data_IF_153945109294
#
_entry.id   IF_153945109294
#
_cell.length_a   1.000
_cell.length_b   1.000
_cell.length_c   1.000
_cell.angle_alpha   90.00
_cell.angle_beta   90.00
_cell.angle_gamma   90.00
#
_symmetry.space_group_name_H-M   'P 1'
#
loop_
_entity.id
_entity.type
_entity.pdbx_description
1 polymer ?
#
# COMPACT_ATOMS: atom_id res chain seq x y z
N UNK A 1 10.63 -11.20 19.74
CA UNK A 1 10.41 -12.60 19.20
C UNK A 1 11.01 -13.28 18.80
N UNK A 2 11.28 -14.49 19.47
CA UNK A 2 12.64 -15.92 18.73
C UNK A 2 12.39 -15.73 17.43
N UNK A 3 13.68 -15.83 16.45
CA UNK A 3 13.69 -16.14 15.43
C UNK A 3 13.15 -17.95 15.02
N UNK A 4 12.15 -18.76 14.74
CA UNK A 4 12.53 -19.84 14.41
C UNK A 4 13.36 -20.91 13.47
N UNK A 5 14.56 -20.60 13.57
CA UNK A 5 15.40 -21.28 11.82
C UNK A 5 15.04 -22.59 12.23
N UNK A 6 14.95 -23.48 13.43
CA UNK A 6 14.52 -25.01 13.41
C UNK A 6 13.58 -25.40 12.80
N UNK A 7 13.52 -25.43 11.26
CA UNK A 7 12.74 -26.52 10.51
C UNK A 7 11.63 -26.48 10.70
N UNK A 8 10.71 -24.81 10.26
CA UNK A 8 9.86 -24.65 10.17
C UNK A 8 9.14 -23.84 8.84
N UNK A 9 9.01 -23.70 7.80
CA UNK A 9 8.86 -23.28 6.63
C UNK A 9 7.84 -21.65 7.17
N UNK A 10 7.60 -20.79 6.67
CA UNK A 10 7.05 -20.01 6.79
C UNK A 10 5.62 -20.04 6.82
N UNK A 11 4.64 -19.85 7.81
CA UNK A 11 3.29 -20.19 8.17
C UNK A 11 2.53 -19.51 6.47
N UNK A 12 1.22 -19.71 6.33
CA UNK A 12 0.36 -19.31 5.53
C UNK A 12 0.20 -17.98 5.89
N UNK A 13 0.28 -17.71 6.71
CA UNK A 13 -0.29 -16.19 7.62
C UNK A 13 1.31 -15.02 6.99
N UNK A 14 2.38 -16.08 7.85
CA UNK A 14 3.64 -15.29 7.68
C UNK A 14 4.12 -14.92 5.71
N UNK A 15 3.70 -16.30 5.05
CA UNK A 15 3.66 -15.95 3.26
C UNK A 15 2.76 -15.19 2.74
N UNK A 16 1.51 -14.77 3.65
CA UNK A 16 0.92 -14.05 3.01
C UNK A 16 1.02 -12.59 3.25
N UNK A 17 1.87 -12.30 4.42
CA UNK A 17 2.10 -11.17 4.94
C UNK A 17 3.06 -11.03 4.12
N UNK A 18 4.20 -11.51 4.14
CA UNK A 18 5.62 -11.10 3.17
C UNK A 18 4.72 -10.47 1.53
N UNK A 19 4.13 -11.41 0.75
CA UNK A 19 4.12 -11.44 -0.26
C UNK A 19 3.07 -9.77 -0.29
N UNK A 20 2.44 -9.73 0.77
CA UNK A 20 1.47 -8.24 0.79
C UNK A 20 2.62 -7.01 0.50
N UNK A 21 4.13 -7.43 1.78
CA UNK A 21 5.04 -6.26 1.64
C UNK A 21 5.75 -6.10 0.96
N UNK A 22 5.65 -7.49 0.52
CA UNK A 22 6.64 -7.41 -1.00
C UNK A 22 6.02 -6.76 -2.50
N UNK A 23 5.04 -7.00 -2.55
CA UNK A 23 3.80 -5.56 -3.23
C UNK A 23 3.76 -4.10 -3.28
N UNK A 24 3.78 -3.78 -1.31
CA UNK A 24 3.75 -2.65 -1.19
C UNK A 24 5.51 -1.84 -1.47
N UNK A 25 6.32 -2.70 -1.38
CA UNK A 25 7.43 -2.39 -1.68
C UNK A 25 7.83 -1.93 -3.56
N UNK A 26 7.50 -2.86 -4.04
CA UNK A 26 7.38 -3.07 -5.61
C UNK A 26 6.54 -1.62 -5.62
N UNK A 27 5.23 -1.35 -5.38
CA UNK A 27 4.74 -0.44 -5.78
C UNK A 27 5.65 1.24 -5.23
N UNK A 28 6.31 1.03 -4.42
CA UNK A 28 7.18 2.36 -3.76
C UNK A 28 8.14 2.74 -4.94
N UNK A 29 8.90 1.28 -4.89
CA UNK A 29 9.91 1.95 -5.85
C UNK A 29 9.63 2.12 -7.43
N UNK A 30 8.57 1.42 -8.00
CA UNK A 30 7.42 1.60 -9.15
C UNK A 30 7.19 3.19 -9.20
N UNK A 31 7.14 4.01 -8.36
CA UNK A 31 6.28 5.03 -8.13
C UNK A 31 7.71 6.21 -8.06
N UNK A 32 8.26 6.07 -7.39
CA UNK A 32 9.92 6.77 -7.51
C UNK A 32 10.21 6.94 -9.25
N UNK A 33 10.15 5.62 -9.99
CA UNK A 33 10.91 5.72 -10.91
C UNK A 33 9.94 6.19 -12.17
N UNK A 34 8.98 6.18 -12.34
CA UNK A 34 7.58 6.94 -12.89
C UNK A 34 7.91 8.00 -12.66
N UNK A 35 8.24 8.72 -12.14
CA UNK A 35 8.10 10.31 -11.61
C UNK A 35 9.94 10.78 -12.26
N UNK A 36 10.50 9.77 -12.39
CA UNK A 36 12.12 10.49 -13.02
C UNK A 36 12.10 10.26 -14.14
N UNK A 37 11.06 9.16 -14.66
CA UNK A 37 11.35 8.03 -16.32
C UNK A 37 11.49 9.54 -17.20
N UNK A 38 12.25 9.45 -18.30
CA UNK A 38 11.72 10.76 -19.27
C UNK A 38 12.07 9.84 -20.61
N UNK A 39 11.70 8.78 -20.56
CA UNK A 39 11.72 7.87 -21.67
C UNK A 39 10.39 6.94 -21.68
N UNK A 40 9.49 7.17 -22.81
CA UNK A 40 8.06 6.52 -22.77
C UNK A 40 7.54 5.85 -22.76
N UNK A 41 8.82 4.71 -23.50
CA UNK A 41 8.22 3.19 -23.56
C UNK A 41 8.48 2.95 -21.79
N UNK A 42 9.40 3.39 -21.46
CA UNK A 42 10.07 2.49 -20.15
C UNK A 42 8.97 3.24 -19.02
N UNK A 43 8.34 4.55 -19.30
CA UNK A 43 7.07 5.12 -18.37
C UNK A 43 5.89 4.03 -18.80
N UNK A 44 6.04 3.63 -19.57
CA UNK A 44 4.52 2.40 -19.81
C UNK A 44 4.81 1.71 -19.39
N UNK A 45 5.95 0.96 -19.40
CA UNK A 45 6.72 -0.47 -18.46
C UNK A 45 6.24 -0.14 -17.15
N UNK A 46 6.54 0.75 -16.46
CA UNK A 46 6.78 0.93 -15.01
C UNK A 46 5.66 1.01 -14.75
N UNK A 47 4.73 1.62 -15.33
CA UNK A 47 3.16 2.40 -15.12
C UNK A 47 2.36 0.56 -15.27
N UNK A 48 2.32 0.07 -16.41
CA UNK A 48 2.07 -1.21 -16.20
C UNK A 48 2.20 -2.37 -14.72
N UNK A 49 3.67 -2.01 -14.30
CA UNK A 49 4.04 -2.92 -13.59
C UNK A 49 3.89 -2.24 -12.38
N UNK A 50 3.83 -1.28 -11.63
CA UNK A 50 2.72 -0.37 -11.16
C UNK A 50 1.25 -0.78 -10.83
N UNK A 51 0.33 -0.60 -11.52
CA UNK A 51 -0.96 -0.97 -12.15
C UNK A 51 -1.01 -2.55 -11.26
N UNK A 52 -0.18 -3.33 -12.00
CA UNK A 52 -0.04 -4.90 -11.49
C UNK A 52 0.33 -4.93 -9.72
N UNK A 53 0.68 -4.57 -9.73
CA UNK A 53 1.95 -4.71 -8.16
C UNK A 53 0.22 -3.98 -7.46
N UNK A 54 -0.37 -2.78 -7.46
CA UNK A 54 -1.33 -2.29 -6.86
C UNK A 54 -2.42 -3.19 -6.74
N UNK A 55 -2.79 -3.79 -8.19
CA UNK A 55 -4.14 -4.58 -7.75
C UNK A 55 -3.79 -5.99 -7.13
N UNK A 56 -2.47 -6.62 -7.59
CA UNK A 56 -2.09 -7.86 -6.34
C UNK A 56 -1.75 -7.36 -4.77
N UNK A 57 -1.70 -6.08 -4.69
CA UNK A 57 -1.20 -6.42 -2.91
C UNK A 57 -2.91 -5.84 -2.87
N UNK A 58 -4.17 -5.16 -3.81
CA UNK A 58 -5.31 -4.98 -2.94
C UNK A 58 -6.21 -6.73 -3.04
N UNK A 59 -5.79 -7.13 -3.99
CA UNK A 59 -6.41 -8.83 -3.64
C UNK A 59 -5.72 -9.67 -2.40
N UNK A 60 -4.48 -9.41 -1.80
CA UNK A 60 -3.77 -9.90 -0.66
C UNK A 60 -4.32 -9.47 0.27
N UNK A 61 -4.61 -8.23 0.59
CA UNK A 61 -4.99 -7.51 1.64
C UNK A 61 -6.41 -7.73 1.90
N UNK A 62 -7.02 -7.95 0.39
CA UNK A 62 -8.75 -8.61 0.91
C UNK A 62 -8.81 -9.69 0.96
N UNK A 63 -8.10 -10.48 0.27
CA UNK A 63 -7.95 -11.97 0.95
C UNK A 63 -7.41 -12.32 2.34
N UNK A 64 -6.65 -11.49 2.67
CA UNK A 64 -6.03 -11.79 4.33
C UNK A 64 -6.82 -11.11 5.57
N UNK A 65 -7.61 -9.84 4.92
CA UNK A 65 -9.23 -9.56 5.87
C UNK A 65 -10.15 -10.72 5.82
N UNK A 66 -10.57 -11.31 4.69
CA UNK A 66 -11.49 -12.23 5.00
C UNK A 66 -11.01 -13.88 5.40
N UNK A 67 -9.84 -14.45 5.40
CA UNK A 67 -9.15 -15.21 6.25
C UNK A 67 -9.32 -14.61 7.36
N UNK A 68 -9.39 -13.41 8.11
CA UNK A 68 -8.85 -13.23 9.36
C UNK A 68 -7.58 -12.82 9.89
N UNK A 69 -6.68 -12.99 8.76
CA UNK A 69 -5.48 -13.01 8.92
C UNK A 69 -4.64 -11.55 9.22
N UNK A 70 -5.65 -10.54 8.77
CA UNK A 70 -5.46 -8.69 8.79
C UNK A 70 -6.70 -8.43 9.30
N UNK A 71 -6.20 -7.37 10.03
CA UNK A 71 -7.66 -6.67 10.67
C UNK A 71 -7.41 -5.20 10.33
N UNK A 72 -8.20 -4.40 9.40
CA UNK A 72 -7.90 -3.16 9.60
C UNK A 72 -9.11 -2.20 10.76
N UNK A 73 -8.67 -1.53 11.19
CA UNK A 73 -10.43 -0.69 12.04
C UNK A 73 -10.66 0.17 10.36
N UNK A 74 -12.10 0.42 10.58
CA UNK A 74 -12.85 1.18 9.86
C UNK A 74 -12.56 2.64 10.02
N UNK A 75 -12.40 3.23 9.29
CA UNK A 75 -12.30 4.83 9.58
C UNK A 75 -13.71 5.24 9.71
N UNK A 76 -14.65 6.06 11.13
CA UNK A 76 -15.84 6.64 10.96
C UNK A 76 -16.01 7.77 10.21
N UNK A 77 -16.93 7.68 10.43
CA UNK A 77 -17.08 9.25 9.57
C UNK A 77 -16.85 10.48 10.28
N UNK A 78 -16.87 10.59 11.28
CA UNK A 78 -15.95 11.90 12.05
C UNK A 78 -14.64 11.91 11.76
N UNK A 79 -13.89 11.04 11.89
CA UNK A 79 -12.75 10.47 11.17
C UNK A 79 -12.54 10.54 10.10
N UNK A 80 -12.57 10.57 9.03
CA UNK A 80 -13.18 10.82 7.45
C UNK A 80 -13.18 12.38 7.15
N UNK A 81 -14.62 12.96 7.86
CA UNK A 81 -15.04 14.93 7.69
C UNK A 81 -13.60 15.31 8.76
N UNK A 82 -13.06 14.86 9.63
CA UNK A 82 -11.83 15.64 10.28
C UNK A 82 -10.85 15.77 9.40
N UNK A 83 -10.00 14.75 8.81
CA UNK A 83 -8.98 14.37 7.52
C UNK A 83 -9.44 15.65 6.34
N UNK A 84 -10.86 15.02 5.83
CA UNK A 84 -11.22 16.36 5.08
C UNK A 84 -10.88 17.70 5.04
N UNK A 85 -11.48 17.90 6.28
CA UNK A 85 -11.31 19.74 6.75
C UNK A 85 -10.20 20.02 7.17
N UNK A 86 -8.92 19.14 7.71
CA UNK A 86 -7.25 19.35 7.41
C UNK A 86 -7.08 19.68 6.20
N UNK A 87 -6.69 18.91 5.15
CA UNK A 87 -6.47 18.66 3.64
C UNK A 87 -6.98 20.20 3.34
N UNK A 88 -8.06 20.29 3.34
CA UNK A 88 -9.00 21.47 2.70
C UNK A 88 -8.33 22.72 3.39
N UNK A 89 -7.74 23.18 4.73
CA UNK A 89 -7.33 24.46 5.42
C UNK A 89 -5.69 24.05 4.70
N UNK A 90 -4.92 23.06 4.48
CA UNK A 90 -3.67 23.12 4.17
C UNK A 90 -3.41 23.71 2.84
N UNK A 91 -4.63 23.15 2.01
CA UNK A 91 -4.39 23.80 0.58
C UNK A 91 -4.86 25.12 0.55
N UNK A 92 -5.62 25.84 1.22
CA UNK A 92 -5.72 26.97 1.55
C UNK A 92 -5.46 27.89 2.88
N UNK A 93 -4.11 27.96 2.91
CA UNK A 93 -3.56 28.60 4.42
C UNK A 93 -4.04 30.34 4.76
N UNK A 94 -4.37 30.92 3.05
CA UNK A 94 -4.23 32.19 3.31
C UNK A 94 -6.14 32.79 3.85
N UNK A 95 -6.82 31.54 3.70
CA UNK A 95 -8.65 31.77 4.31
C UNK A 95 -8.46 32.03 5.55
N UNK A 96 -7.36 32.42 6.35
CA UNK A 96 -7.83 32.80 7.99
C UNK A 96 -6.68 34.12 8.12
N UNK A 97 -7.21 35.37 7.67
CA UNK A 97 -7.30 36.81 7.46
C UNK A 97 -8.35 37.69 8.08
#
# INVERSE_FOLDING_TARGET
>A
MPNNIEGHGLTDREMMQLCLELEKARIHSSSSALMETSHEELRRIYTRSFETACTNQQQLFTAMQQYGLYQVAQATAEQINAVQHAMQNNLNPGSRA
#
